data_IF_244179565002
#
_entry.id   IF_244179565002
#
_cell.length_a   1.000
_cell.length_b   1.000
_cell.length_c   1.000
_cell.angle_alpha   90.00
_cell.angle_beta   90.00
_cell.angle_gamma   90.00
#
_symmetry.space_group_name_H-M   'P 1'
#
loop_
_entity.id
_entity.type
_entity.pdbx_description
1 polymer ?
#
# COMPACT_ATOMS: atom_id res chain seq x y z
N UNK A 1 -25.78 35.79 -4.13
CA UNK A 1 -26.34 34.47 -3.78
C UNK A 1 -25.36 33.18 -2.60
N UNK A 2 -26.91 33.05 -1.63
CA UNK A 2 -25.81 32.38 -0.45
C UNK A 2 -26.35 30.61 -0.59
N UNK A 3 -25.42 30.11 -1.29
CA UNK A 3 -25.28 28.75 -1.00
C UNK A 3 -25.98 28.10 0.73
N UNK A 4 -26.80 26.93 0.09
CA UNK A 4 -27.45 26.57 1.58
C UNK A 4 -27.29 25.46 1.39
N UNK A 5 -26.51 24.65 2.96
CA UNK A 5 -26.64 23.53 2.21
C UNK A 5 -27.57 22.65 3.43
N UNK A 6 -28.06 21.23 2.68
CA UNK A 6 -29.44 20.60 3.34
C UNK A 6 -28.67 19.63 4.02
N UNK A 7 -27.91 19.86 5.60
CA UNK A 7 -27.70 19.01 5.67
C UNK A 7 -28.96 17.40 5.93
N UNK A 8 -28.47 16.06 5.52
CA UNK A 8 -29.11 14.75 5.79
C UNK A 8 -28.51 13.97 6.87
N UNK A 9 -28.74 13.63 8.07
CA UNK A 9 -27.88 12.52 8.69
C UNK A 9 -28.24 11.25 8.04
N UNK A 10 -29.04 11.01 7.80
CA UNK A 10 -28.98 9.45 6.78
C UNK A 10 -28.58 9.53 5.63
N UNK A 11 -27.83 10.45 5.21
CA UNK A 11 -26.71 10.39 4.17
C UNK A 11 -25.48 10.86 4.43
N UNK A 12 -25.58 10.83 5.79
CA UNK A 12 -23.91 10.99 6.59
C UNK A 12 -23.47 9.59 6.32
N UNK A 13 -22.02 9.23 5.96
CA UNK A 13 -21.55 8.35 5.19
C UNK A 13 -21.23 7.56 6.48
N UNK A 14 -22.36 6.51 6.39
CA UNK A 14 -21.73 4.75 7.28
C UNK A 14 -20.52 5.25 7.62
N UNK A 15 -20.02 5.10 9.02
CA UNK A 15 -18.80 4.81 8.99
C UNK A 15 -18.13 3.89 8.40
N UNK A 16 -16.52 4.14 8.23
CA UNK A 16 -15.36 3.18 7.65
C UNK A 16 -16.27 1.16 7.58
N UNK A 17 -16.95 1.40 6.58
CA UNK A 17 -17.34 0.16 6.04
C UNK A 17 -16.04 -0.84 6.28
N UNK A 18 -15.92 -2.10 6.82
CA UNK A 18 -14.63 -3.61 6.31
C UNK A 18 -15.07 -3.24 4.20
N UNK A 19 -13.38 -2.80 4.10
CA UNK A 19 -13.12 -3.11 2.90
C UNK A 19 -13.51 -4.57 2.33
N UNK A 20 -14.17 -4.57 1.17
CA UNK A 20 -14.44 -5.86 0.87
C UNK A 20 -13.79 -6.64 0.74
N UNK A 21 -13.64 -8.13 0.23
CA UNK A 21 -12.23 -8.90 -0.26
C UNK A 21 -12.61 -8.39 -2.26
N UNK A 22 -11.30 -8.68 -2.32
CA UNK A 22 -11.16 -7.77 -3.59
C UNK A 22 -9.74 -7.44 -3.90
N UNK A 23 -9.46 -7.02 -5.79
CA UNK A 23 -8.64 -6.73 -5.79
C UNK A 23 -8.54 -4.92 -5.81
N UNK A 24 -7.96 -4.12 -5.79
CA UNK A 24 -7.57 -2.41 -5.65
C UNK A 24 -6.19 -2.19 -5.90
N UNK A 25 -6.10 -1.38 -6.34
CA UNK A 25 -5.48 -0.49 -7.11
C UNK A 25 -4.88 0.52 -6.05
N UNK A 26 -3.63 0.01 -5.27
CA UNK A 26 -3.28 1.08 -3.86
C UNK A 26 -2.11 1.51 -3.85
N UNK A 27 -2.07 2.62 -2.83
CA UNK A 27 -0.46 3.30 -2.80
C UNK A 27 -0.43 3.48 -1.48
N UNK A 28 1.32 2.74 -1.72
CA UNK A 28 1.71 2.45 -0.05
C UNK A 28 2.17 3.97 0.43
N UNK A 29 1.21 3.49 2.36
CA UNK A 29 1.44 5.03 2.55
C UNK A 29 2.76 5.17 3.72
N UNK A 30 2.79 3.99 3.88
CA UNK A 30 4.04 3.92 4.97
C UNK A 30 4.76 2.49 4.73
N UNK A 31 6.34 2.36 4.95
CA UNK A 31 6.46 1.12 5.22
C UNK A 31 7.46 0.83 6.23
N UNK A 32 7.70 0.17 6.59
CA UNK A 32 8.75 0.15 8.35
C UNK A 32 9.52 -1.50 8.18
N UNK A 33 10.95 -1.43 8.44
CA UNK A 33 11.31 -2.90 8.33
C UNK A 33 11.69 -2.91 9.97
N UNK A 34 11.04 -4.41 10.03
CA UNK A 34 10.80 -5.38 11.30
C UNK A 34 11.80 -6.27 11.37
N UNK A 35 12.45 -6.57 12.53
CA UNK A 35 13.26 -8.00 12.87
C UNK A 35 12.81 -8.38 14.31
N UNK A 36 12.69 -9.51 14.12
CA UNK A 36 11.69 -10.28 14.93
C UNK A 36 12.55 -11.36 15.14
N UNK A 37 13.29 -12.25 16.52
CA UNK A 37 14.04 -13.11 16.42
C UNK A 37 14.74 -13.47 15.19
N UNK A 38 15.51 -12.67 14.56
CA UNK A 38 16.59 -13.09 13.28
C UNK A 38 15.33 -13.32 11.95
N UNK A 39 13.96 -13.01 12.41
CA UNK A 39 12.87 -12.85 10.93
C UNK A 39 12.97 -11.19 10.58
N UNK A 40 13.03 -11.00 9.64
CA UNK A 40 13.08 -9.94 8.81
C UNK A 40 11.77 -9.80 8.43
N UNK A 41 11.08 -8.44 8.29
CA UNK A 41 9.56 -8.30 7.63
C UNK A 41 9.57 -7.02 7.20
N UNK A 42 8.54 -6.94 6.79
CA UNK A 42 7.99 -4.87 5.95
C UNK A 42 7.15 -4.98 7.00
N UNK A 43 6.90 -3.89 7.56
CA UNK A 43 5.59 -3.49 8.17
C UNK A 43 4.99 -2.53 7.34
N UNK A 44 3.69 -2.72 6.52
CA UNK A 44 3.19 -1.81 5.57
C UNK A 44 2.03 -1.29 5.68
N UNK A 45 1.56 -0.05 5.43
CA UNK A 45 0.09 0.51 5.22
C UNK A 45 -0.36 0.50 3.72
N UNK A 46 -1.18 0.48 2.85
CA UNK A 46 -2.02 1.03 1.88
C UNK A 46 -3.19 2.00 1.86
N UNK A 47 -3.22 2.39 1.11
CA UNK A 47 -4.09 3.36 0.75
C UNK A 47 -4.96 3.28 -0.75
N UNK A 48 -6.36 2.97 -0.47
CA UNK A 48 -6.77 2.53 -2.05
C UNK A 48 -7.28 3.75 -2.86
N UNK A 49 -6.40 3.46 -3.80
CA UNK A 49 -6.41 5.05 -4.68
C UNK A 49 -7.71 5.47 -4.96
N UNK A 50 -7.79 6.64 -5.08
CA UNK A 50 -9.36 8.03 -5.28
C UNK A 50 -9.60 8.24 -6.74
N UNK A 51 -7.84 8.30 -7.17
CA UNK A 51 -8.13 8.77 -8.57
C UNK A 51 -8.56 8.05 -9.31
N UNK A 52 -9.06 6.67 -9.82
CA UNK A 52 -9.70 5.76 -10.30
C UNK A 52 -10.92 4.78 -10.24
N UNK A 53 -11.58 4.56 -10.84
CA UNK A 53 -13.18 3.68 -10.73
C UNK A 53 -12.83 2.44 -9.73
N UNK A 54 -12.93 2.34 -8.75
CA UNK A 54 -12.92 1.66 -7.41
C UNK A 54 -14.05 1.73 -6.57
N UNK A 55 -14.23 0.56 -6.04
CA UNK A 55 -14.98 0.38 -5.06
C UNK A 55 -13.91 0.83 -3.80
N UNK A 56 -14.36 1.18 -2.64
CA UNK A 56 -13.43 1.49 -0.91
C UNK A 56 -12.46 2.71 -1.40
N UNK A 57 -12.44 3.79 -2.32
CA UNK A 57 -11.30 4.92 -2.15
C UNK A 57 -11.41 5.51 -1.26
N UNK A 58 -10.28 5.75 -0.97
CA UNK A 58 -9.52 6.66 -0.08
C UNK A 58 -10.12 5.60 1.00
N UNK A 59 -9.96 4.32 1.45
CA UNK A 59 -9.89 3.38 2.24
C UNK A 59 -8.57 3.07 2.84
N UNK A 60 -8.24 2.95 4.28
CA UNK A 60 -7.03 2.76 4.56
C UNK A 60 -6.90 0.93 4.95
N UNK A 61 -5.80 0.53 4.77
CA UNK A 61 -5.45 -1.34 5.08
C UNK A 61 -4.65 -0.48 5.85
N UNK A 62 -4.57 -0.79 6.89
CA UNK A 62 -3.34 -0.67 8.05
C UNK A 62 -2.88 -2.13 8.41
N UNK A 63 -1.24 -2.24 9.24
CA UNK A 63 -0.50 -2.79 9.68
C UNK A 63 -0.63 -3.93 8.66
N UNK A 64 -0.16 -4.16 8.03
CA UNK A 64 -0.05 -5.57 6.44
C UNK A 64 1.46 -5.44 7.00
N UNK A 65 2.12 -6.98 7.20
CA UNK A 65 3.29 -7.13 7.27
C UNK A 65 3.25 -8.17 5.84
N UNK A 66 4.76 -8.11 5.35
CA UNK A 66 5.28 -8.61 4.24
C UNK A 66 6.55 -9.63 5.64
N UNK A 67 6.41 -10.75 5.42
CA UNK A 67 7.71 -11.78 6.01
C UNK A 67 8.79 -11.90 4.92
N UNK A 68 9.80 -11.62 4.78
CA UNK A 68 11.34 -11.62 4.14
C UNK A 68 11.69 -12.84 4.24
N UNK A 69 11.36 -13.87 5.80
CA UNK A 69 12.18 -15.01 5.86
C UNK A 69 11.59 -15.81 6.68
N UNK A 70 11.59 -16.68 6.80
CA UNK A 70 11.06 -17.77 7.17
C UNK A 70 11.95 -18.80 7.96
N UNK A 71 11.71 -19.15 9.68
CA UNK A 71 12.58 -20.01 10.03
C UNK A 71 11.85 -21.73 9.77
N UNK A 72 10.60 -21.23 9.06
CA UNK A 72 9.99 -22.61 8.84
C UNK A 72 10.27 -23.31 7.40
N UNK A 73 10.81 -24.11 7.47
CA UNK A 73 11.27 -24.94 5.80
C UNK A 73 10.11 -24.68 5.27
N UNK A 74 8.86 -25.23 5.58
CA UNK A 74 7.55 -25.31 4.36
C UNK A 74 6.81 -24.02 4.13
N UNK A 75 7.24 -23.26 4.55
CA UNK A 75 7.20 -21.85 4.48
C UNK A 75 8.10 -20.89 3.59
N UNK A 76 9.22 -21.30 3.64
CA UNK A 76 10.41 -20.90 2.67
C UNK A 76 10.06 -20.19 1.75
N UNK A 77 9.67 -20.90 0.65
CA UNK A 77 9.64 -20.55 -0.32
C UNK A 77 8.69 -20.29 -0.83
N UNK A 78 7.41 -20.00 -0.24
CA UNK A 78 6.15 -19.16 -0.10
C UNK A 78 6.67 -18.27 0.06
N UNK A 79 7.68 -17.53 1.26
CA UNK A 79 7.91 -16.16 1.87
C UNK A 79 8.69 -16.04 0.87
N UNK A 80 9.57 -16.16 0.21
CA UNK A 80 10.41 -16.43 -1.00
C UNK A 80 9.94 -15.72 -1.97
N UNK A 81 8.20 -16.31 -2.63
CA UNK A 81 7.73 -15.80 -3.78
C UNK A 81 7.01 -15.03 -3.48
N UNK A 82 6.23 -14.65 -2.33
CA UNK A 82 5.65 -13.22 -1.71
C UNK A 82 6.63 -12.26 -1.93
N UNK A 83 7.79 -12.38 -0.90
CA UNK A 83 8.57 -10.71 -1.60
C UNK A 83 9.20 -10.67 -2.69
N UNK A 84 9.20 -11.72 -3.71
CA UNK A 84 10.23 -11.35 -4.90
C UNK A 84 8.78 -10.77 -5.61
N UNK A 85 6.87 -11.32 -5.61
CA UNK A 85 6.17 -11.30 -6.18
C UNK A 85 5.95 -9.34 -5.55
N UNK A 86 6.38 -8.99 -4.07
CA UNK A 86 6.53 -7.37 -3.68
C UNK A 86 6.91 -6.68 -4.04
N UNK A 87 8.46 -7.15 -4.50
CA UNK A 87 9.45 -6.69 -4.83
C UNK A 87 9.19 -6.04 -6.39
N UNK A 88 8.93 -6.61 -6.80
CA UNK A 88 8.62 -6.86 -8.50
C UNK A 88 7.83 -6.14 -8.60
N UNK A 89 5.94 -6.03 -7.84
CA UNK A 89 5.11 -4.97 -8.07
C UNK A 89 5.79 -3.61 -7.47
N UNK A 90 6.81 -3.31 -6.45
CA UNK A 90 7.40 -2.23 -6.60
C UNK A 90 8.03 -1.32 -7.54
N UNK A 91 8.41 -2.36 -8.49
CA UNK A 91 9.64 -1.98 -9.66
C UNK A 91 10.55 -2.45 -9.77
N UNK A 92 10.92 -3.25 -9.05
CA UNK A 92 12.36 -3.96 -8.45
C UNK A 92 12.27 -5.15 -10.45
N UNK A 93 13.61 -5.07 -10.62
CA UNK A 93 13.81 -6.14 -11.79
C UNK A 93 15.44 -6.67 -11.43
N UNK A 94 15.52 -8.09 -12.51
CA UNK A 94 16.50 -8.99 -12.26
C UNK A 94 17.08 -9.41 -11.08
N UNK A 95 18.47 -9.71 -10.37
CA UNK A 95 19.11 -9.63 -9.71
C UNK A 95 20.25 -9.36 -8.80
N UNK A 96 19.26 -8.12 -7.73
CA UNK A 96 20.28 -6.73 -7.20
C UNK A 96 19.97 -7.41 -5.39
N UNK A 97 21.25 -6.70 -5.06
CA UNK A 97 21.28 -6.44 -3.41
C UNK A 97 20.78 -5.76 -3.39
N UNK A 98 19.69 -5.07 -2.15
CA UNK A 98 18.61 -4.96 -1.70
C UNK A 98 18.67 -4.64 -0.12
N UNK A 99 19.35 -3.13 0.09
CA UNK A 99 19.42 -2.88 1.60
C UNK A 99 17.87 -2.50 1.70
N UNK A 100 17.52 -3.60 2.80
CA UNK A 100 16.02 -3.14 3.96
C UNK A 100 15.94 -1.65 4.21
N UNK A 101 16.40 -1.21 4.65
CA UNK A 101 16.13 0.26 4.87
C UNK A 101 16.30 1.02 4.00
N UNK A 102 16.93 1.32 2.40
CA UNK A 102 15.70 1.67 1.57
C UNK A 102 15.23 1.29 0.70
N UNK A 103 15.21 -0.08 0.89
CA UNK A 103 13.64 -0.78 0.19
C UNK A 103 12.56 -0.20 0.97
N UNK A 104 12.93 0.07 2.08
CA UNK A 104 10.87 0.73 2.85
C UNK A 104 11.15 1.46 2.74
N UNK A 105 12.12 2.68 2.09
CA UNK A 105 11.59 4.18 1.66
C UNK A 105 11.04 4.34 0.51
N UNK A 106 12.36 3.80 -0.32
CA UNK A 106 11.45 3.73 -2.24
C UNK A 106 10.23 3.41 -2.21
N UNK A 107 9.86 2.23 -1.23
CA UNK A 107 8.53 1.62 -2.21
C UNK A 107 7.44 2.89 -1.31
N UNK A 108 7.38 3.49 -0.22
CA UNK A 108 6.49 4.02 0.05
C UNK A 108 6.18 5.63 -1.27
N UNK A 109 4.98 5.68 -1.66
CA UNK A 109 4.53 6.54 -3.02
C UNK A 109 4.22 5.47 -3.82
N UNK A 110 4.93 4.30 -4.17
CA UNK A 110 4.51 3.28 -5.28
C UNK A 110 3.14 2.98 -5.29
N UNK A 111 3.05 2.68 -6.48
CA UNK A 111 1.07 2.29 -6.41
C UNK A 111 1.67 0.62 -7.01
N UNK A 112 0.67 -0.61 -6.13
CA UNK A 112 0.42 -1.79 -6.68
C UNK A 112 -1.10 -1.79 -6.65
N UNK A 113 -0.96 -3.13 -7.08
CA UNK A 113 -2.55 -4.11 -7.18
C UNK A 113 -2.72 -5.15 -5.78
N UNK A 114 -3.05 -4.44 -5.02
CA UNK A 114 -3.27 -5.43 -3.76
C UNK A 114 -4.52 -5.96 -3.88
N UNK A 115 -4.22 -7.29 -2.87
CA UNK A 115 -5.34 -8.55 -2.82
C UNK A 115 -5.70 -8.70 -2.09
N UNK A 116 -6.96 -7.84 -1.24
CA UNK A 116 -7.52 -7.94 -0.12
C UNK A 116 -8.46 -8.64 0.02
N UNK A 117 -8.23 -9.75 1.43
CA UNK A 117 -9.02 -10.81 1.66
C UNK A 117 -9.27 -10.30 3.37
N UNK A 118 -10.14 -11.38 3.72
CA UNK A 118 -10.79 -10.88 5.03
C UNK A 118 -10.43 -11.92 6.02
N UNK A 119 -9.68 -11.25 7.30
CA UNK A 119 -8.59 -12.53 8.09
C UNK A 119 -9.57 -12.74 9.68
N UNK A 120 -10.36 -13.14 9.94
CA UNK A 120 -10.72 -13.63 11.28
C UNK A 120 -10.13 -13.73 12.35
N UNK A 121 -10.08 -12.95 13.48
CA UNK A 121 -9.05 -13.33 14.66
C UNK A 121 -9.56 -14.10 15.21
N UNK A 122 -9.08 -14.89 16.50
CA UNK A 122 -8.99 -15.55 17.66
C UNK A 122 -10.65 -14.87 18.39
N UNK A 123 -10.75 -13.57 18.44
CA UNK A 123 -12.15 -12.54 18.52
C UNK A 123 -12.89 -12.57 18.09
N UNK A 124 -13.49 -13.29 17.17
CA UNK A 124 -14.22 -13.27 16.10
C UNK A 124 -14.50 -12.10 15.03
N UNK A 125 -13.31 -11.29 15.26
CA UNK A 125 -13.19 -10.02 14.58
C UNK A 125 -12.58 -10.17 13.23
N UNK A 126 -13.62 -9.77 11.75
CA UNK A 126 -13.09 -9.51 10.83
C UNK A 126 -12.51 -8.56 10.72
N UNK A 127 -11.09 -8.55 9.49
CA UNK A 127 -10.30 -7.35 9.69
C UNK A 127 -10.17 -7.44 7.89
N UNK A 128 -9.90 -6.55 7.25
CA UNK A 128 -9.74 -6.92 5.97
C UNK A 128 -7.86 -6.26 5.71
N UNK A 129 -7.02 -7.58 5.02
CA UNK A 129 -5.95 -7.55 5.20
C UNK A 129 -5.06 -7.72 3.83
N UNK A 130 -4.14 -6.91 3.72
CA UNK A 130 -3.48 -7.63 2.05
C UNK A 130 -2.54 -8.77 1.95
N UNK A 131 -3.36 -10.07 1.68
CA UNK A 131 -2.19 -11.09 1.35
C UNK A 131 -1.46 -11.20 0.41
N UNK A 132 -1.60 -10.84 -0.95
CA UNK A 132 -0.62 -10.28 -1.80
C UNK A 132 -0.76 -9.43 -2.62
N UNK A 133 0.36 -8.96 -3.57
CA UNK A 133 0.52 -7.57 -3.94
C UNK A 133 0.97 -8.62 -5.60
N UNK A 134 0.60 -7.60 -6.37
CA UNK A 134 0.93 -7.38 -8.15
C UNK A 134 1.07 -6.22 -8.70
N UNK A 135 2.07 -6.47 -9.91
CA UNK A 135 2.74 -5.31 -10.42
C UNK A 135 0.76 -4.63 -10.51
N UNK A 136 1.06 -2.51 -10.30
CA UNK A 136 -0.07 -2.34 -10.96
C UNK A 136 -0.65 -2.15 -12.07
N UNK A 137 -1.95 -2.49 -12.92
CA UNK A 137 -2.21 -2.40 -13.81
C UNK A 137 -2.78 -1.11 -14.25
N UNK A 138 -1.98 -0.15 -13.74
CA UNK A 138 -3.26 1.00 -13.76
C UNK A 138 -2.40 2.42 -14.05
N UNK A 139 -1.38 3.07 -14.76
CA UNK A 139 -0.34 4.35 -14.55
C UNK A 139 -0.23 5.25 -13.22
N UNK A 140 0.81 5.57 -12.91
CA UNK A 140 0.60 6.30 -11.72
C UNK A 140 -0.15 7.47 -11.95
N UNK A 141 -0.43 8.03 -10.99
CA UNK A 141 -1.30 9.16 -10.97
C UNK A 141 -0.30 10.42 -11.49
N UNK A 142 -0.35 11.09 -12.91
CA UNK A 142 0.80 11.73 -12.67
C UNK A 142 0.65 13.41 -11.83
N UNK A 143 1.87 13.33 -11.69
CA UNK A 143 2.36 14.63 -10.77
C UNK A 143 1.52 15.84 -11.17
N UNK A 144 0.01 16.37 -10.40
CA UNK A 144 -0.78 17.61 -11.11
C UNK A 144 0.05 18.83 -11.02
N UNK A 145 0.82 18.85 -11.82
CA UNK A 145 1.51 20.30 -11.81
C UNK A 145 2.82 20.35 -13.19
N UNK A 146 3.11 21.49 -13.98
CA UNK A 146 4.04 21.15 -14.47
C UNK A 146 5.17 20.57 -13.84
N UNK A 147 6.65 20.65 -14.41
CA UNK A 147 7.68 20.62 -13.88
C UNK A 147 8.06 21.77 -13.17
N UNK A 148 8.60 21.91 -12.08
CA UNK A 148 8.76 23.52 -10.92
C UNK A 148 10.26 23.30 -11.68
N UNK A 149 10.12 24.63 -12.78
CA UNK A 149 12.01 24.25 -13.57
C UNK A 149 12.58 25.51 -12.59
N UNK A 150 13.38 25.71 -11.68
CA UNK A 150 13.89 26.10 -10.55
C UNK A 150 14.83 26.76 -11.37
N UNK A 151 15.11 28.24 -11.95
CA UNK A 151 16.68 28.89 -12.77
C UNK A 151 17.20 29.21 -12.10
N UNK A 152 18.24 29.19 -12.24
CA UNK A 152 19.74 29.60 -11.22
C UNK A 152 19.69 30.96 -11.02
N UNK A 153 18.57 31.83 -11.24
CA UNK A 153 18.23 33.05 -11.49
C UNK A 153 17.15 33.32 -10.05
N UNK A 154 16.49 31.72 -9.32
CA UNK A 154 15.63 31.77 -8.39
C UNK A 154 16.30 31.83 -6.92
N UNK A 155 17.58 31.51 -6.82
CA UNK A 155 18.12 31.34 -6.01
C UNK A 155 18.98 33.15 -5.51
N UNK A 156 18.66 33.35 -3.95
CA UNK A 156 19.20 34.65 -3.25
C UNK A 156 20.80 34.45 -3.30
N UNK A 157 21.18 34.59 -3.93
CA UNK A 157 22.79 35.49 -3.58
C UNK A 157 23.28 36.07 -2.27
#
# INVERSE_FOLDING_TARGET
MSFKINFDEENVSQGFGLVEEGKYEVTIITAEAKEWQGQYSIGFDVEIRSDIEQKHQGAKILYNTLYLTSSIPDYKEDTERKRNSFLKACGYTGKQDLDLAVVVREIVGKTVLAYVKHETNKDDKTFAKVKFVAPSNVTPPEPSGPPITVGDDDLPF
#
